data_IF_303892326170
#
_entry.id   IF_303892326170
#
_cell.length_a   1.000
_cell.length_b   1.000
_cell.length_c   1.000
_cell.angle_alpha   90.00
_cell.angle_beta   90.00
_cell.angle_gamma   90.00
#
_symmetry.space_group_name_H-M   'P 1'
#
loop_
_entity.id
_entity.type
_entity.pdbx_description
1 polymer ?
#
# COMPACT_ATOMS: atom_id res chain seq x y z
N UNK A 1 -13.61 -24.73 -44.63
CA UNK A 1 -13.93 -22.91 -44.14
C UNK A 1 -14.61 -23.59 -42.43
N UNK A 2 -13.43 -22.84 -41.85
CA UNK A 2 -13.43 -23.19 -40.42
C UNK A 2 -14.28 -22.19 -39.68
N UNK A 3 -14.80 -21.65 -39.40
CA UNK A 3 -15.41 -20.96 -38.35
C UNK A 3 -14.60 -20.22 -36.93
N UNK A 4 -14.20 -18.94 -36.73
CA UNK A 4 -13.45 -19.06 -35.89
C UNK A 4 -14.51 -18.79 -34.36
N UNK A 5 -13.90 -19.75 -33.67
CA UNK A 5 -14.28 -19.67 -32.16
C UNK A 5 -14.29 -18.27 -31.41
N UNK A 6 -15.45 -18.13 -31.70
CA UNK A 6 -15.53 -16.31 -30.76
C UNK A 6 -15.39 -17.17 -28.98
N UNK A 7 -14.19 -16.91 -28.25
CA UNK A 7 -14.54 -17.00 -27.22
C UNK A 7 -15.30 -16.02 -26.44
N UNK A 8 -16.95 -16.51 -26.47
CA UNK A 8 -17.62 -15.69 -25.37
C UNK A 8 -16.95 -15.71 -24.20
N UNK A 9 -16.40 -14.59 -23.71
CA UNK A 9 -16.15 -14.10 -22.40
C UNK A 9 -16.77 -14.71 -21.34
N UNK A 10 -17.20 -15.65 -21.03
CA UNK A 10 -18.07 -16.44 -19.84
C UNK A 10 -17.75 -14.89 -18.98
N UNK A 11 -19.25 -14.59 -18.61
CA UNK A 11 -19.80 -13.35 -17.57
C UNK A 11 -19.36 -14.73 -16.50
N UNK A 12 -18.24 -14.06 -15.55
CA UNK A 12 -17.91 -15.14 -14.63
C UNK A 12 -19.16 -14.49 -13.78
N UNK A 13 -20.01 -15.81 -13.12
CA UNK A 13 -21.24 -15.70 -12.55
C UNK A 13 -20.45 -14.90 -11.25
N UNK A 14 -21.63 -13.94 -10.21
CA UNK A 14 -21.00 -13.08 -9.38
C UNK A 14 -21.10 -13.50 -7.97
N UNK A 15 -21.26 -14.82 -7.68
CA UNK A 15 -20.94 -15.78 -6.67
C UNK A 15 -19.45 -16.00 -6.55
N UNK A 16 -18.85 -16.12 -8.12
CA UNK A 16 -17.51 -16.58 -7.56
C UNK A 16 -16.44 -15.37 -7.25
N UNK A 17 -17.20 -13.96 -7.48
CA UNK A 17 -16.43 -12.58 -7.05
C UNK A 17 -16.47 -12.71 -5.31
N UNK A 18 -17.91 -13.23 -4.81
CA UNK A 18 -17.57 -13.19 -3.36
C UNK A 18 -16.80 -14.04 -2.87
N UNK A 19 -16.54 -15.32 -3.02
CA UNK A 19 -15.39 -16.30 -2.46
C UNK A 19 -14.25 -16.00 -2.59
N UNK A 20 -13.73 -14.49 -3.68
CA UNK A 20 -12.39 -14.17 -3.61
C UNK A 20 -12.38 -12.73 -2.30
N UNK A 21 -13.25 -12.61 -2.32
CA UNK A 21 -13.30 -11.38 -1.25
C UNK A 21 -12.91 -12.16 0.43
N UNK A 22 -13.27 -12.77 0.90
CA UNK A 22 -13.13 -13.45 2.13
C UNK A 22 -11.36 -13.70 1.99
N UNK A 23 -11.17 -14.28 0.99
CA UNK A 23 -9.63 -14.58 0.14
C UNK A 23 -9.00 -13.70 0.82
N UNK A 24 -9.07 -12.37 -0.31
CA UNK A 24 -8.19 -11.38 -0.58
C UNK A 24 -8.20 -10.67 1.08
N UNK A 25 -9.15 -10.86 1.60
CA UNK A 25 -9.06 -9.77 3.40
C UNK A 25 -7.77 -11.30 4.10
N UNK A 26 -8.17 -12.89 4.02
CA UNK A 26 -6.84 -13.47 4.90
C UNK A 26 -5.81 -12.85 3.99
N UNK A 27 -5.09 -12.81 2.98
CA UNK A 27 -4.44 -12.87 2.32
C UNK A 27 -3.79 -11.44 2.27
N UNK A 28 -4.47 -10.54 2.97
CA UNK A 28 -3.71 -9.24 3.00
C UNK A 28 -3.73 -8.26 1.53
N UNK A 29 -4.52 -8.99 0.30
CA UNK A 29 -4.31 -7.98 -1.32
C UNK A 29 -5.50 -7.26 -1.71
N UNK A 30 -4.91 -5.85 -0.63
CA UNK A 30 -5.70 -4.83 -0.48
C UNK A 30 -5.54 -3.97 -1.39
N UNK A 31 -6.23 -3.10 -2.00
CA UNK A 31 -5.42 -1.81 -2.93
C UNK A 31 -5.61 -1.02 -2.04
N UNK A 32 -4.41 -0.09 -2.07
CA UNK A 32 -4.19 0.94 -1.33
C UNK A 32 -5.13 1.97 -0.99
N UNK A 33 -5.73 2.45 -2.22
CA UNK A 33 -7.58 3.07 -2.02
C UNK A 33 -8.08 2.81 -1.17
N UNK A 34 -8.80 1.25 -1.04
CA UNK A 34 -9.55 0.23 -0.13
C UNK A 34 -9.09 1.29 1.05
N UNK A 35 -7.96 0.15 1.53
CA UNK A 35 -7.47 0.83 3.19
C UNK A 35 -7.57 2.10 3.60
N UNK A 36 -6.98 3.13 2.64
CA UNK A 36 -7.21 4.66 3.17
C UNK A 36 -8.51 4.83 3.19
N UNK A 37 -9.51 4.71 2.62
CA UNK A 37 -10.86 4.56 2.44
C UNK A 37 -11.87 4.05 3.79
N UNK A 38 -11.37 2.84 3.94
CA UNK A 38 -11.25 1.52 5.10
C UNK A 38 -11.11 2.43 6.50
N UNK A 39 -9.86 3.06 6.58
CA UNK A 39 -9.30 3.61 7.74
C UNK A 39 -9.72 4.65 8.38
N UNK A 40 -10.29 5.58 6.62
CA UNK A 40 -11.01 6.56 7.40
C UNK A 40 -11.95 7.07 7.71
N UNK A 41 -13.21 6.09 7.42
CA UNK A 41 -14.81 5.79 7.33
C UNK A 41 -14.25 5.14 9.51
N UNK A 42 -13.27 3.78 9.77
CA UNK A 42 -13.29 3.59 10.67
C UNK A 42 -12.52 4.64 12.14
N UNK A 43 -11.66 5.53 11.03
CA UNK A 43 -10.93 6.67 11.80
C UNK A 43 -12.17 7.76 12.37
N UNK A 44 -12.71 8.01 11.37
CA UNK A 44 -14.04 8.77 11.55
C UNK A 44 -15.08 8.38 12.88
N UNK A 45 -15.41 7.29 12.87
CA UNK A 45 -16.20 6.84 13.69
C UNK A 45 -15.59 6.65 14.90
N UNK A 46 -14.23 6.08 15.09
CA UNK A 46 -13.52 6.44 16.22
C UNK A 46 -13.33 7.34 17.03
N UNK A 47 -13.08 8.07 16.45
CA UNK A 47 -12.70 9.98 16.79
C UNK A 47 -14.11 10.14 17.21
N UNK A 48 -15.07 10.05 16.62
CA UNK A 48 -16.61 10.48 16.95
C UNK A 48 -17.04 10.07 18.18
N UNK A 49 -16.59 8.89 18.59
CA UNK A 49 -17.20 8.06 19.69
C UNK A 49 -16.49 8.62 21.00
N UNK A 50 -15.17 9.16 21.00
CA UNK A 50 -13.57 9.40 22.23
C UNK A 50 -14.64 10.74 22.14
N UNK A 51 -14.98 11.93 20.84
CA UNK A 51 -15.34 12.99 21.50
C UNK A 51 -16.69 13.14 22.21
N UNK A 52 -17.78 12.50 21.64
CA UNK A 52 -19.25 12.20 22.54
C UNK A 52 -18.47 11.34 23.89
N UNK A 53 -17.39 11.02 23.81
CA UNK A 53 -17.41 10.55 25.05
C UNK A 53 -17.04 11.53 25.78
N UNK A 54 -15.05 12.05 25.71
CA UNK A 54 -15.03 13.26 26.25
C UNK A 54 -16.33 14.57 26.62
N UNK A 55 -17.46 14.63 26.02
CA UNK A 55 -18.44 15.58 26.17
C UNK A 55 -19.14 15.12 26.91
N UNK A 56 -19.99 14.13 27.10
CA UNK A 56 -20.65 12.95 28.40
C UNK A 56 -19.79 13.21 29.64
N UNK A 57 -18.71 13.30 29.91
CA UNK A 57 -17.96 13.51 30.80
C UNK A 57 -18.02 14.54 31.81
N UNK A 58 -18.53 14.53 33.09
CA UNK A 58 -18.75 15.90 33.90
C UNK A 58 -17.25 16.13 34.67
N UNK A 59 -16.56 14.99 34.98
CA UNK A 59 -15.68 15.22 36.30
C UNK A 59 -14.31 13.83 35.49
N UNK A 60 -14.87 12.90 35.04
CA UNK A 60 -13.67 12.32 34.32
C UNK A 60 -13.50 12.38 32.90
N UNK A 61 -12.13 12.46 32.98
CA UNK A 61 -11.74 12.37 31.46
C UNK A 61 -10.70 11.02 31.30
N UNK A 62 -10.35 10.54 29.77
CA UNK A 62 -9.83 9.82 29.27
C UNK A 62 -8.18 10.45 29.39
N UNK A 63 -8.36 11.61 29.24
CA UNK A 63 -7.36 12.65 29.22
C UNK A 63 -6.51 12.45 30.46
N UNK A 64 -7.01 12.68 32.09
CA UNK A 64 -6.98 11.90 32.92
C UNK A 64 -7.24 10.58 33.47
N UNK A 65 -7.49 9.65 33.27
CA UNK A 65 -7.77 8.60 34.34
C UNK A 65 -6.63 7.79 33.18
N UNK A 66 -6.33 6.66 33.60
CA UNK A 66 -5.92 5.57 33.21
C UNK A 66 -6.85 4.74 32.32
N UNK A 67 -6.41 4.21 31.15
CA UNK A 67 -7.51 3.41 30.57
C UNK A 67 -7.65 1.69 31.37
N UNK A 68 -6.83 1.59 31.58
CA UNK A 68 -6.55 0.35 32.63
C UNK A 68 -7.41 0.22 33.97
N UNK A 69 -7.53 1.30 34.17
CA UNK A 69 -8.67 1.65 35.61
C UNK A 69 -10.29 2.11 35.25
N UNK A 70 -10.83 2.24 33.93
CA UNK A 70 -11.62 2.53 33.40
C UNK A 70 -12.91 0.81 33.28
N UNK A 71 -14.15 1.65 33.50
CA UNK A 71 -15.35 0.18 33.74
C UNK A 71 -15.69 0.09 34.99
N UNK A 72 -16.56 0.32 35.42
CA UNK A 72 -17.08 -0.78 36.37
C UNK A 72 -18.47 -0.50 36.70
N UNK A 73 -19.42 -1.76 36.82
CA UNK A 73 -21.03 -1.77 37.32
C UNK A 73 -21.22 -0.85 38.14
N UNK A 74 -20.71 -0.05 38.70
CA UNK A 74 -21.18 0.76 39.41
C UNK A 74 -20.81 2.34 39.17
N UNK A 75 -22.52 3.01 38.58
CA UNK A 75 -22.52 3.89 37.63
C UNK A 75 -22.04 5.08 38.05
N UNK A 76 -21.26 5.64 39.19
CA UNK A 76 -20.62 6.54 39.76
C UNK A 76 -19.21 6.40 39.49
N UNK A 77 -18.62 5.19 39.06
CA UNK A 77 -17.29 4.81 39.03
C UNK A 77 -17.33 4.89 37.21
N UNK A 78 -18.07 4.62 36.04
CA UNK A 78 -17.82 4.35 34.91
C UNK A 78 -18.43 6.47 34.76
N UNK A 79 -17.16 7.00 33.95
CA UNK A 79 -17.96 8.16 33.66
C UNK A 79 -19.09 7.97 32.09
N UNK A 80 -20.12 8.83 32.12
CA UNK A 80 -21.49 8.93 31.62
C UNK A 80 -20.93 8.45 29.62
N UNK A 81 -19.40 8.69 29.34
CA UNK A 81 -19.28 8.59 28.28
C UNK A 81 -18.45 7.00 28.13
N UNK A 82 -18.17 6.34 28.85
CA UNK A 82 -17.68 5.22 28.80
C UNK A 82 -17.74 4.16 27.61
N UNK A 83 -19.30 4.04 27.50
CA UNK A 83 -19.63 2.91 26.55
C UNK A 83 -19.49 4.01 25.02
N UNK A 84 -19.53 5.26 24.86
CA UNK A 84 -18.83 5.52 23.76
C UNK A 84 -17.33 5.25 23.37
N UNK A 85 -16.58 5.60 24.36
CA UNK A 85 -15.39 5.33 24.45
C UNK A 85 -15.04 3.52 24.25
N UNK A 86 -15.95 2.36 24.76
CA UNK A 86 -15.95 1.09 24.58
C UNK A 86 -16.03 0.91 22.93
N UNK A 87 -16.86 1.79 22.55
CA UNK A 87 -17.20 1.59 20.87
C UNK A 87 -16.64 2.08 20.09
N UNK A 88 -15.64 3.20 20.67
CA UNK A 88 -14.56 3.76 19.61
C UNK A 88 -13.30 3.10 19.63
N UNK A 89 -13.03 2.01 20.71
CA UNK A 89 -12.35 1.04 20.91
C UNK A 89 -12.00 0.20 20.15
N UNK A 90 -13.65 -0.48 20.04
CA UNK A 90 -14.49 -1.80 18.76
C UNK A 90 -14.04 -1.14 17.26
N UNK A 91 -14.52 0.30 17.37
CA UNK A 91 -13.93 0.75 15.75
C UNK A 91 -12.74 1.22 15.31
N UNK A 92 -12.26 0.99 16.83
CA UNK A 92 -10.31 0.96 16.17
C UNK A 92 -9.58 -0.72 15.80
N UNK A 93 -10.22 -1.32 16.67
CA UNK A 93 -10.29 -2.81 16.55
C UNK A 93 -10.35 -3.25 14.81
N UNK A 94 -11.93 -2.95 14.40
CA UNK A 94 -11.93 -3.25 13.59
C UNK A 94 -10.91 -2.27 12.04
N UNK A 95 -10.56 -1.56 12.58
CA UNK A 95 -9.91 -0.42 11.40
C UNK A 95 -7.72 -1.00 11.52
N UNK A 96 -7.89 -1.54 12.35
CA UNK A 96 -6.31 -2.30 12.48
C UNK A 96 -6.66 -3.56 12.28
N UNK A 97 -7.71 -4.46 12.13
CA UNK A 97 -7.62 -5.60 11.56
C UNK A 97 -7.19 -5.89 10.48
N UNK A 98 -7.62 -5.50 9.06
CA UNK A 98 -7.38 -5.37 8.11
C UNK A 98 -5.55 -5.35 7.40
N UNK A 99 -4.97 -4.18 8.30
CA UNK A 99 -3.89 -3.70 8.27
C UNK A 99 -2.59 -4.96 8.84
N UNK A 100 -3.42 -5.88 9.41
CA UNK A 100 -2.46 -6.70 9.98
C UNK A 100 -1.74 -7.81 8.68
N UNK A 101 -2.98 -8.41 7.58
CA UNK A 101 -2.41 -9.32 6.97
C UNK A 101 -2.27 -8.84 5.44
N UNK A 102 -2.37 -6.63 5.93
CA UNK A 102 -1.79 -5.87 4.71
C UNK A 102 -0.04 -5.51 5.27
N UNK A 103 0.27 -5.31 6.49
CA UNK A 103 1.59 -5.13 6.84
C UNK A 103 2.54 -7.05 6.72
N UNK A 104 1.60 -7.83 7.06
CA UNK A 104 2.65 -9.31 6.78
C UNK A 104 3.23 -9.16 5.10
N UNK A 105 2.14 -9.16 4.36
CA UNK A 105 2.58 -9.12 3.23
C UNK A 105 3.33 -8.27 2.70
N UNK A 106 3.32 -7.50 3.40
CA UNK A 106 4.31 -6.14 2.95
C UNK A 106 5.79 -6.88 3.83
N UNK A 107 5.96 -7.21 5.07
CA UNK A 107 7.36 -7.58 6.07
C UNK A 107 7.64 -8.91 5.44
N UNK A 108 6.80 -9.49 4.73
CA UNK A 108 7.46 -11.49 4.75
C UNK A 108 8.53 -10.66 3.48
N UNK A 109 9.02 -10.07 2.34
CA UNK A 109 10.05 -9.75 1.60
C UNK A 109 11.17 -9.16 2.26
N UNK A 110 11.09 -8.64 2.96
CA UNK A 110 12.00 -8.15 4.44
C UNK A 110 12.67 -9.29 5.24
N UNK A 111 11.85 -10.13 5.38
CA UNK A 111 12.09 -11.13 6.77
C UNK A 111 10.81 -12.10 6.48
N UNK A 112 10.86 -13.45 5.76
CA UNK A 112 9.33 -14.52 6.40
C UNK A 112 9.43 -15.11 7.22
N UNK A 113 9.98 -15.15 8.34
CA UNK A 113 9.82 -15.89 9.54
C UNK A 113 9.47 -14.59 10.58
N UNK A 114 9.82 -13.31 10.71
CA UNK A 114 9.40 -12.41 11.32
C UNK A 114 8.50 -11.68 11.32
N UNK A 115 7.88 -11.82 9.80
CA UNK A 115 7.11 -11.57 9.21
C UNK A 115 5.37 -11.90 9.85
N UNK A 116 5.86 -13.08 10.26
CA UNK A 116 5.05 -14.22 10.97
C UNK A 116 4.54 -13.79 12.52
N UNK A 117 5.88 -13.77 13.08
CA UNK A 117 6.06 -12.91 14.68
C UNK A 117 5.48 -11.92 14.63
N UNK A 118 5.68 -10.90 13.74
CA UNK A 118 4.79 -8.99 13.88
C UNK A 118 3.28 -9.44 14.00
N UNK A 119 2.72 -10.25 12.84
CA UNK A 119 1.50 -10.43 12.89
C UNK A 119 0.67 -10.73 13.71
N UNK A 120 1.44 -11.84 13.89
CA UNK A 120 0.74 -12.55 15.07
C UNK A 120 0.49 -12.17 16.64
N UNK A 121 1.97 -11.13 16.66
CA UNK A 121 1.79 -10.40 17.71
C UNK A 121 0.99 -9.23 17.74
N UNK A 122 0.92 -8.66 16.77
CA UNK A 122 -0.17 -7.71 16.46
C UNK A 122 -1.72 -8.16 16.89
N UNK A 123 -1.82 -9.08 15.93
CA UNK A 123 -3.10 -9.83 16.39
C UNK A 123 -3.83 -10.47 17.97
N UNK A 124 -2.77 -10.59 18.38
CA UNK A 124 -2.76 -11.20 19.84
C UNK A 124 -2.86 -9.70 20.38
N UNK A 125 -2.31 -8.77 20.00
CA UNK A 125 -2.51 -7.37 21.25
C UNK A 125 -3.76 -6.42 20.63
N UNK A 126 -4.23 -7.15 19.42
CA UNK A 126 -5.97 -6.41 18.98
C UNK A 126 -6.95 -7.62 20.16
N UNK A 127 -6.64 -8.66 20.52
CA UNK A 127 -7.02 -9.56 20.79
C UNK A 127 -7.43 -9.14 22.46
N UNK A 128 -6.02 -8.67 22.84
CA UNK A 128 -5.98 -8.07 24.49
C UNK A 128 -6.48 -7.35 24.39
N UNK A 129 -6.56 -6.17 23.18
CA UNK A 129 -7.37 -4.71 23.85
C UNK A 129 -8.94 -5.04 23.65
N UNK A 130 -9.26 -6.05 22.77
CA UNK A 130 -10.91 -6.56 22.68
C UNK A 130 -11.65 -7.16 24.22
N UNK A 131 -10.68 -7.91 25.02
CA UNK A 131 -10.95 -8.50 26.29
C UNK A 131 -11.48 -6.96 27.17
N UNK A 132 -10.64 -5.92 27.07
CA UNK A 132 -10.13 -4.95 27.97
C UNK A 132 -12.04 -4.34 27.11
N UNK A 133 -12.37 -4.60 26.16
CA UNK A 133 -13.87 -3.58 26.02
C UNK A 133 -14.91 -4.35 26.26
N UNK A 134 -15.02 -5.76 26.30
CA UNK A 134 -15.64 -6.56 27.35
C UNK A 134 -15.93 -7.06 28.78
N UNK A 135 -14.36 -6.49 29.24
CA UNK A 135 -14.66 -7.06 30.47
C UNK A 135 -14.13 -5.70 31.20
N UNK A 136 -15.11 -4.66 32.18
CA UNK A 136 -14.95 -3.45 32.97
C UNK A 136 -14.13 -4.29 34.23
N UNK A 137 -13.55 -3.05 34.45
CA UNK A 137 -12.89 -2.90 35.89
C UNK A 137 -14.10 -3.47 36.81
N UNK A 138 -14.65 -4.60 37.18
CA UNK A 138 -15.68 -4.84 37.95
C UNK A 138 -15.39 -6.01 39.34
N UNK A 139 -15.41 -5.43 40.47
CA UNK A 139 -15.56 -6.56 41.51
C UNK A 139 -16.29 -8.03 41.95
N UNK A 140 -16.59 -7.99 40.44
CA UNK A 140 -17.76 -9.32 40.02
C UNK A 140 -16.86 -10.53 39.57
N UNK A 141 -16.84 -11.59 40.04
CA UNK A 141 -16.40 -12.77 39.78
C UNK A 141 -17.12 -13.04 38.60
N UNK A 142 -16.49 -14.04 37.67
CA UNK A 142 -16.66 -14.78 36.53
C UNK A 142 -16.61 -16.60 36.88
N UNK A 143 -15.95 -16.96 37.55
CA UNK A 143 -15.60 -17.89 37.64
C UNK A 143 -16.06 -18.78 39.48
N UNK A 144 -17.11 -18.69 39.63
CA UNK A 144 -17.68 -18.88 41.22
C UNK A 144 -16.45 -18.21 42.58
N UNK A 145 -15.97 -16.76 42.17
CA UNK A 145 -14.73 -16.29 43.26
C UNK A 145 -13.50 -16.00 42.94
N UNK A 146 -13.22 -17.01 41.64
CA UNK A 146 -11.61 -17.23 41.66
C UNK A 146 -11.03 -16.02 40.64
N UNK A 147 -11.62 -16.06 39.64
CA UNK A 147 -11.11 -14.69 38.89
C UNK A 147 -11.83 -13.31 38.67
N UNK A 148 -11.60 -12.49 39.14
CA UNK A 148 -12.16 -11.15 39.08
C UNK A 148 -12.51 -10.44 37.43
N UNK A 149 -13.49 -9.90 37.48
CA UNK A 149 -13.78 -9.19 36.06
C UNK A 149 -12.08 -8.12 35.62
N UNK A 150 -11.74 -7.68 37.08
CA UNK A 150 -11.14 -6.28 37.20
C UNK A 150 -9.45 -7.01 36.63
N UNK A 151 -9.47 -7.98 37.01
CA UNK A 151 -7.78 -9.09 37.20
C UNK A 151 -7.96 -9.31 35.31
N UNK A 152 -9.03 -9.69 34.64
CA UNK A 152 -9.54 -9.74 33.40
C UNK A 152 -8.89 -8.53 32.84
N UNK A 153 -9.69 -7.85 33.11
CA UNK A 153 -9.18 -5.77 32.41
C UNK A 153 -7.78 -5.77 31.94
N UNK A 154 -7.38 -5.67 33.53
CA UNK A 154 -5.75 -5.10 33.82
C UNK A 154 -4.97 -5.77 33.25
N UNK A 155 -4.64 -7.02 33.01
CA UNK A 155 -4.16 -8.24 32.61
C UNK A 155 -3.72 -7.93 31.30
N UNK A 156 -5.27 -8.11 30.60
CA UNK A 156 -5.30 -8.27 29.48
C UNK A 156 -4.90 -6.42 28.51
N UNK A 157 -5.31 -5.49 29.45
CA UNK A 157 -4.34 -4.12 29.24
C UNK A 157 -2.52 -4.26 28.68
N UNK A 158 -2.34 -4.74 30.13
CA UNK A 158 -1.31 -4.45 30.15
C UNK A 158 -0.60 -5.48 28.96
N UNK A 159 -0.74 -7.08 28.95
CA UNK A 159 -0.32 -7.84 28.06
C UNK A 159 -0.83 -7.52 26.73
N UNK A 160 -1.66 -6.74 26.60
CA UNK A 160 -2.29 -5.78 24.99
C UNK A 160 -0.48 -4.88 25.02
N UNK A 161 -0.60 -3.96 25.66
CA UNK A 161 0.41 -2.81 25.56
C UNK A 161 1.81 -3.76 25.41
N UNK A 162 2.60 -4.57 26.30
CA UNK A 162 3.58 -5.21 25.98
C UNK A 162 3.59 -5.99 24.62
N UNK A 163 2.67 -6.65 24.58
CA UNK A 163 2.62 -7.47 23.20
C UNK A 163 3.19 -6.54 21.45
N UNK A 164 2.29 -5.35 21.61
CA UNK A 164 1.97 -3.88 20.82
C UNK A 164 3.52 -3.72 20.72
N UNK A 165 3.92 -3.39 22.09
CA UNK A 165 5.65 -2.72 22.48
C UNK A 165 6.51 -3.86 21.25
N UNK A 166 6.51 -4.88 22.01
CA UNK A 166 7.23 -6.25 21.53
C UNK A 166 7.07 -6.33 19.70
N UNK A 167 6.04 -6.03 19.48
CA UNK A 167 5.71 -6.12 17.47
C UNK A 167 6.51 -5.23 17.42
N UNK A 168 6.36 -3.86 17.57
CA UNK A 168 6.48 -2.76 16.74
C UNK A 168 8.32 -2.22 16.60
N UNK A 169 8.67 -2.98 18.10
CA UNK A 169 10.17 -3.31 18.43
C UNK A 169 10.93 -4.31 17.13
N UNK A 170 10.03 -5.24 16.69
CA UNK A 170 10.56 -6.26 16.01
C UNK A 170 10.66 -5.22 14.40
N UNK A 171 9.07 -4.83 14.03
CA UNK A 171 9.04 -4.29 12.82
C UNK A 171 10.08 -3.02 12.62
N UNK A 172 10.25 -2.17 13.74
CA UNK A 172 11.67 -1.17 14.16
C UNK A 172 12.90 -1.77 13.12
N UNK A 173 13.21 -2.92 13.69
CA UNK A 173 14.36 -3.84 13.59
C UNK A 173 14.09 -3.81 11.60
N UNK A 174 13.17 -4.45 11.66
CA UNK A 174 12.89 -4.98 10.25
C UNK A 174 12.73 -3.80 9.02
N UNK A 175 12.68 -2.22 9.53
CA UNK A 175 12.83 -1.50 8.87
C UNK A 175 13.78 -0.72 8.54
N UNK A 176 15.03 -1.03 9.99
CA UNK A 176 16.38 -0.41 9.88
C UNK A 176 17.34 -1.62 8.77
N UNK A 177 16.70 -3.22 8.92
CA UNK A 177 17.00 -4.16 7.87
C UNK A 177 16.66 -3.82 6.64
N UNK A 178 15.19 -3.37 6.48
CA UNK A 178 15.57 -3.08 4.99
C UNK A 178 15.74 -1.73 4.40
N UNK A 179 16.22 -0.93 4.80
CA UNK A 179 17.01 0.28 5.05
C UNK A 179 18.28 0.34 4.57
N UNK A 180 18.75 -0.96 5.65
CA UNK A 180 20.61 -1.26 5.27
C UNK A 180 20.33 -1.75 3.71
N UNK A 181 19.44 -2.96 3.77
CA UNK A 181 20.35 -3.70 2.15
C UNK A 181 19.46 -3.10 1.05
N UNK A 182 18.48 -1.89 1.47
CA UNK A 182 17.92 -0.64 0.04
C UNK A 182 17.08 -1.62 -0.43
N UNK A 183 16.16 -2.17 0.01
CA UNK A 183 14.84 -2.79 -0.71
C UNK A 183 13.96 -2.02 -0.89
N UNK A 184 13.77 -1.05 0.45
CA UNK A 184 12.93 -0.31 0.47
C UNK A 184 11.40 -0.31 0.32
N UNK A 185 10.93 -1.23 1.24
CA UNK A 185 9.58 -1.40 1.35
C UNK A 185 8.93 -1.15 1.81
N UNK A 186 9.36 0.10 3.28
CA UNK A 186 8.69 0.77 3.72
C UNK A 186 8.35 1.90 3.38
N UNK A 187 9.93 2.39 2.71
CA UNK A 187 10.01 3.64 2.25
C UNK A 187 10.48 4.90 3.33
N UNK A 188 10.66 5.94 3.29
CA UNK A 188 11.06 6.84 3.93
C UNK A 188 9.93 7.17 4.97
N UNK A 189 8.68 8.00 4.74
CA UNK A 189 8.09 8.27 5.61
C UNK A 189 7.69 7.21 7.04
N UNK A 190 7.44 6.05 6.37
CA UNK A 190 7.01 4.78 7.49
C UNK A 190 8.07 4.55 8.68
N UNK A 191 9.36 4.80 7.80
CA UNK A 191 10.83 4.53 8.48
C UNK A 191 10.93 5.75 9.68
N UNK A 192 10.70 7.29 9.06
CA UNK A 192 10.64 8.21 10.28
C UNK A 192 9.39 8.11 11.27
N UNK A 193 8.16 7.57 10.54
CA UNK A 193 6.85 7.19 11.86
C UNK A 193 7.31 6.12 12.70
N UNK A 194 8.31 5.27 12.54
CA UNK A 194 8.74 4.57 13.10
C UNK A 194 9.73 4.67 13.99
N UNK A 195 11.08 5.46 13.78
CA UNK A 195 11.78 6.32 14.44
C UNK A 195 11.13 6.72 15.69
N UNK A 196 9.77 7.69 15.72
CA UNK A 196 9.47 8.86 16.12
C UNK A 196 8.30 7.94 17.33
N UNK A 197 7.98 6.80 16.48
CA UNK A 197 7.01 5.54 17.75
C UNK A 197 8.34 5.11 18.80
N UNK A 198 9.41 4.53 18.18
CA UNK A 198 10.20 4.01 19.17
C UNK A 198 10.61 4.79 19.95
N UNK A 199 10.96 6.19 19.49
CA UNK A 199 11.47 7.36 20.66
C UNK A 199 10.41 7.53 21.99
N UNK A 200 9.33 7.36 21.48
CA UNK A 200 8.01 7.84 22.29
C UNK A 200 7.91 6.72 23.28
N UNK A 201 7.68 4.90 22.81
CA UNK A 201 7.86 4.27 23.54
C UNK A 201 9.46 4.34 24.82
N UNK A 202 10.78 4.60 24.26
CA UNK A 202 11.86 4.70 25.02
C UNK A 202 11.84 5.81 26.00
N UNK A 203 11.10 7.13 25.53
CA UNK A 203 10.54 7.76 26.59
C UNK A 203 9.53 7.68 27.65
N UNK A 204 8.49 6.60 27.65
CA UNK A 204 7.44 6.25 27.99
C UNK A 204 8.33 5.22 29.46
N UNK A 205 9.17 4.49 28.72
CA UNK A 205 9.70 3.71 29.17
C UNK A 205 10.37 3.83 30.57
N UNK A 206 11.09 4.88 30.00
CA UNK A 206 12.30 6.01 31.36
C UNK A 206 11.32 6.59 31.90
N UNK A 207 10.32 7.46 31.71
CA UNK A 207 9.13 7.90 32.90
C UNK A 207 8.62 6.89 33.99
N UNK A 208 8.75 5.85 33.73
CA UNK A 208 8.16 4.79 34.31
C UNK A 208 8.73 4.71 35.45
N UNK A 209 10.10 3.75 34.33
CA UNK A 209 11.47 3.83 36.03
C UNK A 209 11.75 4.51 36.39
N UNK A 210 11.69 5.78 36.51
CA UNK A 210 12.00 7.11 37.09
C UNK A 210 11.20 6.76 38.30
N UNK A 211 9.63 6.72 38.22
CA UNK A 211 8.42 7.08 38.55
C UNK A 211 8.76 5.83 39.80
N UNK A 212 8.95 4.34 39.48
CA UNK A 212 9.81 3.00 40.15
C UNK A 212 10.09 3.61 41.25
N UNK A 213 11.49 4.15 40.72
CA UNK A 213 12.93 4.22 41.51
C UNK A 213 12.60 5.32 42.84
N UNK A 214 11.83 6.32 42.24
CA UNK A 214 11.10 6.99 43.05
C UNK A 214 10.13 7.35 43.92
N UNK A 215 9.30 5.83 43.54
CA UNK A 215 8.28 6.03 44.86
C UNK A 215 7.37 7.39 44.70
N UNK A 216 6.96 7.97 43.41
CA UNK A 216 6.71 9.13 43.04
C UNK A 216 4.87 8.06 42.79
N UNK A 217 4.22 8.30 44.24
CA UNK A 217 2.59 8.20 44.40
C UNK A 217 2.14 8.99 42.80
N UNK A 218 0.76 8.29 42.58
CA UNK A 218 0.04 8.44 40.91
C UNK A 218 -0.71 10.10 41.53
N UNK A 219 0.09 10.87 41.30
CA UNK A 219 -0.73 12.15 40.93
C UNK A 219 -0.79 12.15 39.51
N UNK A 220 -2.06 12.21 39.25
CA UNK A 220 -2.93 12.10 38.15
C UNK A 220 -2.30 13.06 36.89
N UNK A 221 -1.47 14.08 36.97
CA UNK A 221 -1.22 15.61 36.29
C UNK A 221 0.06 15.31 35.73
N UNK A 222 0.72 14.34 36.55
CA UNK A 222 2.62 15.03 36.17
C UNK A 222 2.74 14.55 35.21
N UNK A 223 3.63 14.48 34.38
CA UNK A 223 4.64 14.58 32.94
C UNK A 223 4.66 12.67 33.14
N UNK A 224 5.10 12.01 34.55
CA UNK A 224 5.02 10.69 34.88
C UNK A 224 3.98 10.06 34.77
N UNK A 225 2.59 10.48 35.21
CA UNK A 225 1.39 9.66 35.31
C UNK A 225 1.40 8.34 34.51
N UNK A 226 1.08 7.37 34.16
CA UNK A 226 0.95 5.83 33.61
C UNK A 226 -0.04 6.52 32.79
N UNK A 227 -1.37 6.68 33.36
CA UNK A 227 -2.31 7.32 32.72
C UNK A 227 -2.05 7.88 31.45
N UNK A 228 -1.32 9.49 31.60
CA UNK A 228 -0.81 9.63 30.33
C UNK A 228 -0.44 8.98 29.37
N UNK A 229 0.62 8.28 29.56
CA UNK A 229 1.17 7.63 28.34
C UNK A 229 0.66 6.73 28.21
N UNK A 230 -0.26 5.87 28.70
CA UNK A 230 -1.09 4.92 28.59
C UNK A 230 -1.86 5.68 26.92
N UNK A 231 -2.68 6.46 27.52
CA UNK A 231 -3.57 6.96 26.95
C UNK A 231 -2.92 6.85 25.48
N UNK A 232 -1.63 8.38 25.82
CA UNK A 232 -0.80 8.94 24.73
C UNK A 232 -0.41 7.81 23.57
N UNK A 233 0.09 6.71 24.33
CA UNK A 233 0.20 5.22 23.13
C UNK A 233 -0.59 4.88 22.93
N UNK A 234 -1.71 4.73 23.32
CA UNK A 234 -3.26 4.27 22.75
C UNK A 234 -3.30 5.44 20.87
N UNK A 235 -3.26 6.78 21.86
CA UNK A 235 -3.78 7.74 20.11
C UNK A 235 -2.56 7.42 19.13
N UNK A 236 -1.00 7.24 19.41
CA UNK A 236 0.18 7.60 18.95
C UNK A 236 -0.09 5.99 17.95
N UNK A 237 -0.17 4.82 18.41
CA UNK A 237 -0.23 3.94 17.86
C UNK A 237 -1.74 3.65 16.89
N UNK A 238 -2.69 4.42 17.16
CA UNK A 238 -3.95 4.45 16.51
C UNK A 238 -3.23 5.04 15.30
N UNK A 239 -2.60 6.56 15.10
CA UNK A 239 -2.47 7.43 13.90
C UNK A 239 -1.43 6.48 13.38
N UNK A 240 -0.49 5.80 13.94
CA UNK A 240 0.24 4.91 13.44
C UNK A 240 -0.47 4.08 12.43
N UNK A 241 -0.96 3.32 12.59
CA UNK A 241 -1.97 2.18 11.82
C UNK A 241 -2.66 2.96 10.65
N UNK A 242 -3.51 4.33 10.88
CA UNK A 242 -4.35 4.62 10.08
C UNK A 242 -3.42 5.16 9.20
N UNK A 243 -2.05 5.75 9.24
CA UNK A 243 -1.11 6.52 8.10
C UNK A 243 -0.30 5.30 7.59
N UNK A 244 -0.55 4.11 8.07
CA UNK A 244 0.50 3.15 7.44
C UNK A 244 0.32 2.94 6.15
N UNK A 245 -0.99 2.61 6.01
CA UNK A 245 -1.55 2.69 4.09
C UNK A 245 -0.82 4.04 2.95
N UNK A 246 -0.73 5.34 3.86
CA UNK A 246 -0.16 6.53 3.44
C UNK A 246 1.52 6.13 3.48
N UNK A 247 2.08 5.39 4.17
CA UNK A 247 3.40 5.38 4.31
C UNK A 247 4.11 4.70 3.28
N UNK A 248 3.10 3.03 3.16
CA UNK A 248 3.66 1.74 2.89
C UNK A 248 3.67 2.00 1.27
N UNK A 249 4.99 1.91 0.46
CA UNK A 249 4.77 2.41 -1.01
C UNK A 249 4.55 0.92 -1.53
N UNK A 250 3.53 2.02 -2.28
CA UNK A 250 3.06 0.58 -3.09
C UNK A 250 3.76 0.08 -3.77
N UNK A 251 3.15 -1.59 -3.84
CA UNK A 251 3.67 -2.74 -4.53
C UNK A 251 3.87 -2.28 -6.38
N UNK A 252 5.16 -1.54 -6.47
CA UNK A 252 5.62 -1.72 -8.30
C UNK A 252 5.37 -2.81 -9.18
N UNK A 253 3.92 -3.58 -8.83
CA UNK A 253 3.88 -4.83 -9.24
C UNK A 253 4.32 -5.14 -10.70
N UNK A 254 4.60 -4.20 -11.74
CA UNK A 254 5.43 -4.41 -13.12
C UNK A 254 6.90 -4.15 -13.15
N UNK A 255 7.41 -3.55 -12.49
CA UNK A 255 8.63 -3.03 -12.72
C UNK A 255 9.90 -3.61 -11.84
N UNK A 256 9.46 -4.31 -10.53
CA UNK A 256 10.77 -5.19 -10.31
C UNK A 256 11.11 -6.24 -10.61
N UNK A 257 9.64 -7.13 -11.02
CA UNK A 257 10.00 -8.51 -11.06
C UNK A 257 10.22 -8.67 -12.51
N UNK A 258 9.99 -7.90 -13.52
CA UNK A 258 10.08 -8.06 -14.60
C UNK A 258 12.32 -7.89 -14.76
N UNK A 259 12.60 -6.68 -14.02
CA UNK A 259 14.11 -6.95 -13.91
C UNK A 259 14.83 -7.71 -13.31
N UNK A 260 14.24 -8.40 -12.54
CA UNK A 260 14.72 -9.82 -11.88
C UNK A 260 14.63 -11.03 -12.64
N UNK A 261 13.58 -11.10 -13.39
CA UNK A 261 13.31 -12.62 -13.90
C UNK A 261 14.55 -11.92 -15.31
N UNK A 262 14.41 -10.87 -16.04
CA UNK A 262 14.95 -10.67 -16.76
C UNK A 262 16.45 -10.74 -16.72
N UNK A 263 16.86 -10.39 -15.33
CA UNK A 263 18.27 -10.52 -15.61
C UNK A 263 18.62 -12.45 -14.66
N UNK A 264 17.39 -13.40 -14.17
CA UNK A 264 18.00 -14.51 -14.21
C UNK A 264 17.64 -15.34 -15.33
N UNK A 265 16.46 -14.82 -16.49
CA UNK A 265 16.92 -15.39 -17.50
C UNK A 265 18.29 -14.97 -18.41
N UNK A 266 18.19 -13.70 -18.44
CA UNK A 266 19.65 -13.44 -19.14
C UNK A 266 20.57 -13.04 -18.61
N UNK A 267 21.85 -13.93 -17.20
CA UNK A 267 22.38 -13.61 -16.52
C UNK A 267 23.91 -13.06 -17.12
N UNK A 268 23.82 -12.90 -18.26
CA UNK A 268 25.18 -12.19 -18.84
C UNK A 268 24.92 -11.31 -20.34
N UNK A 269 23.25 -10.97 -20.17
CA UNK A 269 23.55 -9.82 -21.00
C UNK A 269 23.30 -8.55 -20.06
N UNK A 270 24.11 -7.49 -21.01
CA UNK A 270 24.20 -6.26 -20.37
C UNK A 270 23.03 -5.33 -20.92
N UNK A 271 22.75 -4.40 -20.16
CA UNK A 271 21.46 -3.78 -19.84
C UNK A 271 20.71 -3.11 -21.41
N UNK A 272 21.77 -3.46 -22.22
CA UNK A 272 21.38 -2.70 -23.62
C UNK A 272 20.76 -4.26 -24.49
N UNK A 273 21.87 -5.11 -24.30
CA UNK A 273 21.70 -6.23 -25.18
C UNK A 273 20.21 -6.72 -24.03
N UNK A 274 19.40 -6.98 -23.14
CA UNK A 274 18.69 -7.26 -22.32
C UNK A 274 17.72 -6.61 -23.04
N UNK A 275 17.51 -5.34 -23.44
CA UNK A 275 16.27 -4.02 -23.77
C UNK A 275 15.77 -4.36 -24.71
N UNK A 276 17.25 -4.65 -26.06
CA UNK A 276 17.51 -5.57 -27.72
C UNK A 276 16.04 -6.78 -27.53
N UNK A 277 16.42 -7.25 -26.60
CA UNK A 277 16.70 -8.74 -26.42
C UNK A 277 14.70 -8.74 -26.08
N UNK A 278 14.35 -8.52 -25.09
CA UNK A 278 12.75 -7.81 -24.70
C UNK A 278 12.33 -7.45 -25.24
N UNK A 279 12.95 -6.65 -26.50
CA UNK A 279 12.02 -5.68 -27.57
C UNK A 279 12.13 -6.68 -28.65
N UNK A 280 12.69 -7.90 -28.63
CA UNK A 280 12.48 -8.39 -29.72
C UNK A 280 11.44 -9.68 -29.65
N UNK A 281 11.27 -9.94 -28.56
CA UNK A 281 10.56 -10.63 -27.84
C UNK A 281 8.98 -10.17 -28.09
N UNK A 282 8.93 -9.08 -27.44
CA UNK A 282 7.65 -8.10 -27.40
C UNK A 282 7.27 -7.90 -28.94
N UNK A 283 8.47 -7.38 -29.58
CA UNK A 283 7.90 -7.47 -31.02
C UNK A 283 7.25 -8.64 -31.88
N UNK A 284 7.94 -9.78 -31.60
CA UNK A 284 7.73 -11.11 -32.31
C UNK A 284 6.10 -11.60 -31.63
N UNK A 285 5.83 -11.73 -29.81
CA UNK A 285 4.34 -11.25 -29.24
C UNK A 285 3.24 -10.66 -29.96
N UNK A 286 3.86 -9.60 -30.15
CA UNK A 286 2.73 -8.16 -30.83
C UNK A 286 2.58 -9.02 -32.31
N UNK A 287 3.24 -9.29 -32.92
CA UNK A 287 3.79 -10.05 -34.37
C UNK A 287 2.57 -11.16 -34.47
N UNK A 288 2.41 -12.11 -33.40
CA UNK A 288 1.69 -12.88 -33.27
C UNK A 288 -0.24 -13.08 -32.62
N UNK A 289 -0.39 -11.55 -31.89
CA UNK A 289 -1.77 -11.46 -31.71
C UNK A 289 -1.84 -10.21 -32.04
N UNK A 290 -3.24 -9.53 -32.52
CA UNK A 290 -4.21 -8.54 -33.22
C UNK A 290 -4.47 -7.56 -31.89
N UNK A 291 -3.26 -7.54 -30.79
CA UNK A 291 -2.96 -6.44 -29.77
C UNK A 291 -2.20 -5.27 -30.32
N UNK A 292 -1.72 -5.71 -31.76
CA UNK A 292 -1.08 -4.14 -32.03
C UNK A 292 -1.91 -2.87 -32.33
N UNK A 293 -3.45 -3.56 -32.91
CA UNK A 293 -4.07 -2.45 -33.19
C UNK A 293 -5.08 -1.84 -31.65
N UNK A 294 -4.94 -2.96 -30.88
CA UNK A 294 -5.55 -2.60 -29.54
C UNK A 294 -4.96 -1.14 -28.70
N UNK A 295 -3.91 -2.13 -28.63
CA UNK A 295 -2.21 -1.25 -27.63
C UNK A 295 -2.69 0.27 -28.51
N UNK A 296 -1.90 0.25 -29.94
CA UNK A 296 -2.24 1.72 -30.21
C UNK A 296 -3.49 2.30 -30.40
N UNK A 297 -4.50 2.10 -30.42
CA UNK A 297 -5.89 2.39 -30.00
C UNK A 297 -5.86 2.73 -28.45
N UNK A 298 -5.34 2.10 -27.36
CA UNK A 298 -4.91 2.62 -25.96
C UNK A 298 -4.15 3.37 -25.64
N UNK A 299 -3.26 3.64 -26.77
CA UNK A 299 -1.92 4.59 -26.46
C UNK A 299 -2.28 5.94 -27.05
N UNK A 300 -2.84 5.73 -28.02
CA UNK A 300 -3.57 7.12 -28.62
C UNK A 300 -4.89 7.34 -28.24
N UNK A 301 -6.25 6.75 -27.30
CA UNK A 301 -6.84 7.37 -26.47
C UNK A 301 -6.47 7.79 -25.28
N UNK A 302 -5.10 7.22 -24.45
CA UNK A 302 -4.10 8.04 -23.54
C UNK A 302 -3.35 8.86 -23.95
N UNK A 303 -3.28 9.07 -24.86
CA UNK A 303 -2.22 10.45 -25.30
C UNK A 303 -3.71 11.71 -25.77
N UNK A 304 -4.67 11.35 -26.34
CA UNK A 304 -5.67 11.97 -26.66
C UNK A 304 -6.58 12.28 -25.57
N UNK A 305 -6.22 11.44 -24.32
CA UNK A 305 -6.74 12.10 -23.04
C UNK A 305 -5.73 13.06 -22.00
N UNK A 306 -4.92 13.18 -22.59
CA UNK A 306 -3.45 13.70 -22.05
C UNK A 306 -3.50 15.00 -23.01
N UNK A 307 -3.81 15.14 -24.12
CA UNK A 307 -4.14 16.34 -24.86
C UNK A 307 -5.79 17.16 -25.01
N UNK A 308 -6.28 16.53 -24.56
CA UNK A 308 -7.65 17.02 -24.43
C UNK A 308 -8.01 18.16 -23.51
N UNK A 309 -7.22 17.88 -22.74
CA UNK A 309 -6.57 19.28 -21.85
C UNK A 309 -5.99 20.14 -22.30
N UNK A 310 -5.64 20.13 -22.98
CA UNK A 310 -5.04 21.59 -24.14
C UNK A 310 -6.58 22.03 -25.12
N UNK A 311 -7.51 22.79 -24.33
CA UNK A 311 -8.41 23.26 -25.46
C UNK A 311 -8.31 23.96 -26.38
N UNK A 312 -8.71 23.92 -27.70
CA UNK A 312 -8.80 24.43 -28.80
C UNK A 312 -7.53 24.28 -29.78
N UNK A 313 -7.09 23.11 -30.03
CA UNK A 313 -5.32 23.03 -31.26
C UNK A 313 -5.42 21.75 -32.00
N UNK A 314 -6.86 20.99 -31.78
CA UNK A 314 -6.88 19.66 -33.01
C UNK A 314 -8.18 20.04 -33.60
N UNK A 315 -7.92 20.25 -34.58
CA UNK A 315 -9.23 20.41 -35.67
C UNK A 315 -9.68 18.94 -35.69
N UNK A 316 -10.85 18.47 -36.74
CA UNK A 316 -11.27 17.27 -36.61
C UNK A 316 -10.40 16.61 -37.92
N UNK A 317 -10.06 17.46 -38.72
CA UNK A 317 -8.72 17.15 -39.99
C UNK A 317 -7.78 16.92 -39.55
N UNK A 318 -6.92 17.12 -38.43
CA UNK A 318 -5.61 16.53 -37.76
C UNK A 318 -5.64 15.07 -37.24
N UNK A 319 -7.17 15.09 -36.56
CA UNK A 319 -7.82 13.87 -36.36
C UNK A 319 -8.14 13.11 -36.89
N UNK A 320 -8.69 12.87 -38.18
CA UNK A 320 -8.73 12.12 -39.48
C UNK A 320 -7.19 11.34 -40.05
N UNK A 321 -6.30 12.55 -40.04
CA UNK A 321 -5.56 12.45 -41.05
C UNK A 321 -4.06 11.54 -39.79
N UNK A 322 -4.18 11.51 -38.66
CA UNK A 322 -3.72 11.05 -37.44
C UNK A 322 -3.94 9.55 -37.70
N UNK A 323 -5.55 9.49 -38.12
CA UNK A 323 -6.29 8.08 -38.26
C UNK A 323 -5.49 7.07 -39.24
N UNK A 324 -5.25 7.89 -40.67
CA UNK A 324 -5.25 7.00 -41.80
C UNK A 324 -3.48 6.95 -41.40
N UNK A 325 -2.94 7.79 -41.13
CA UNK A 325 -1.57 7.33 -41.07
C UNK A 325 -1.31 6.50 -39.57
N UNK A 326 -2.02 6.17 -38.80
CA UNK A 326 -1.95 4.81 -38.14
C UNK A 326 -2.25 3.68 -38.88
N UNK A 327 -3.28 3.41 -39.88
CA UNK A 327 -3.67 2.37 -40.58
C UNK A 327 -2.59 2.14 -41.77
N UNK A 328 -1.57 3.02 -42.50
CA UNK A 328 -0.85 2.49 -43.23
C UNK A 328 0.65 2.37 -42.76
N UNK A 329 0.71 2.09 -41.11
CA UNK A 329 2.01 1.59 -40.81
C UNK A 329 2.29 0.10 -40.63
N UNK A 330 1.43 -0.75 -41.52
CA UNK A 330 1.88 -1.74 -41.43
C UNK A 330 2.31 -2.17 -43.10
N UNK A 331 2.36 -1.32 -44.06
CA UNK A 331 3.40 -1.80 -45.12
C UNK A 331 4.38 -1.03 -45.38
N UNK A 332 5.40 -1.54 -44.84
CA UNK A 332 7.32 -1.86 -45.39
C UNK A 332 7.44 -0.13 -46.00
N UNK A 333 8.48 -0.10 -46.35
CA UNK A 333 9.75 0.73 -46.65
C UNK A 333 8.98 1.65 -47.64
N UNK A 334 8.14 1.56 -48.23
CA UNK A 334 7.10 2.69 -48.86
C UNK A 334 5.97 3.16 -48.28
N UNK A 335 5.87 2.85 -46.70
CA UNK A 335 5.08 3.58 -45.99
C UNK A 335 5.44 5.19 -46.05
N UNK A 336 6.83 5.15 -45.75
CA UNK A 336 7.51 6.70 -45.29
C UNK A 336 7.42 7.93 -46.47
N UNK A 337 6.97 7.23 -47.36
CA UNK A 337 6.60 7.88 -49.22
C UNK A 337 5.24 8.84 -49.30
N UNK A 338 4.59 7.96 -48.52
CA UNK A 338 2.82 7.94 -48.08
C UNK A 338 2.37 8.83 -47.22
N UNK A 339 3.17 8.55 -45.93
CA UNK A 339 3.35 9.69 -44.73
C UNK A 339 3.78 11.21 -45.08
N UNK A 340 4.51 10.33 -45.65
CA UNK A 340 5.11 12.34 -46.05
C UNK A 340 4.56 12.94 -47.33
N UNK A 341 3.80 12.58 -48.60
CA UNK A 341 2.94 12.87 -48.96
C UNK A 341 1.69 13.20 -48.66
N UNK A 342 0.87 12.41 -47.47
CA UNK A 342 -0.45 13.09 -46.65
C UNK A 342 0.08 14.23 -45.35
N UNK A 343 1.32 14.38 -45.14
CA UNK A 343 1.64 15.40 -44.45
C UNK A 343 2.14 16.64 -44.70
N UNK A 344 2.43 16.44 -46.50
CA UNK A 344 3.08 17.71 -46.88
C UNK A 344 2.19 18.73 -47.55
N UNK A 345 0.35 18.39 -47.44
CA UNK A 345 -0.25 19.98 -47.49
C UNK A 345 -0.59 20.64 -45.95
N UNK A 346 -0.25 19.62 -44.97
CA UNK A 346 -0.77 19.52 -43.58
C UNK A 346 0.51 20.59 -43.44
N UNK A 347 1.82 20.58 -43.52
CA UNK A 347 3.17 21.04 -43.10
C UNK A 347 3.02 22.80 -43.16
N UNK A 348 2.36 23.59 -43.98
CA UNK A 348 1.94 24.61 -44.57
C UNK A 348 1.56 25.80 -42.70
N UNK A 349 1.12 24.89 -42.10
CA UNK A 349 -0.26 25.34 -40.85
C UNK A 349 0.72 24.75 -39.51
N UNK A 350 1.42 23.70 -39.71
CA UNK A 350 0.95 22.77 -38.49
C UNK A 350 2.52 23.37 -37.33
N UNK A 351 2.33 23.56 -35.89
CA UNK A 351 3.34 23.52 -35.05
C UNK A 351 4.29 22.99 -35.07
N UNK A 352 5.59 23.84 -35.26
CA UNK A 352 7.27 22.80 -35.24
C UNK A 352 6.76 20.99 -34.25
N UNK A 353 6.18 21.47 -32.86
CA UNK A 353 5.79 20.14 -31.92
C UNK A 353 5.16 19.41 -33.11
N UNK A 354 4.20 19.71 -33.49
CA UNK A 354 3.51 18.09 -34.52
C UNK A 354 4.29 17.75 -35.52
N UNK A 355 5.24 18.54 -36.03
CA UNK A 355 6.26 18.37 -37.24
C UNK A 355 7.34 17.10 -36.42
N UNK A 356 7.85 17.74 -35.64
CA UNK A 356 8.69 16.81 -34.37
C UNK A 356 7.89 15.45 -33.95
N UNK A 357 7.01 15.24 -33.98
CA UNK A 357 5.88 14.18 -33.61
C UNK A 357 6.16 13.02 -34.52
N UNK A 358 5.83 13.59 -36.01
CA UNK A 358 5.55 13.16 -36.81
C UNK A 358 7.12 12.39 -37.35
N UNK A 359 7.97 13.06 -37.27
CA UNK A 359 9.36 12.70 -37.23
C UNK A 359 9.94 11.54 -36.37
N UNK A 360 9.68 12.23 -35.35
CA UNK A 360 10.09 11.00 -34.46
C UNK A 360 9.22 9.37 -34.41
N UNK A 361 7.80 9.80 -35.49
CA UNK A 361 7.30 7.99 -35.58
C UNK A 361 8.41 7.86 -37.22
N UNK A 362 8.23 8.29 -37.70
CA UNK A 362 8.89 8.37 -38.69
C UNK A 362 10.46 8.08 -39.05
N UNK A 363 11.37 7.76 -37.96
CA UNK A 363 12.70 7.51 -37.59
C UNK A 363 12.96 6.02 -37.84
N UNK A 364 13.76 5.58 -38.85
CA UNK A 364 14.53 4.40 -38.71
C UNK A 364 14.97 3.99 -37.72
N UNK A 365 14.95 2.86 -36.86
CA UNK A 365 15.64 2.60 -36.07
C UNK A 365 16.56 1.70 -36.88
N UNK A 366 18.41 3.12 -37.28
CA UNK A 366 19.72 2.42 -37.32
C UNK A 366 20.04 0.87 -36.94
N UNK A 367 19.50 -0.35 -38.01
CA UNK A 367 20.22 -1.82 -37.77
C UNK A 367 21.87 -0.82 -37.96
N UNK A 368 22.39 -1.49 -37.02
CA UNK A 368 24.38 -1.19 -36.80
C UNK A 368 24.10 -2.69 -37.38
N UNK A 369 25.14 -2.58 -38.84
CA UNK A 369 25.77 -3.59 -39.30
C UNK A 369 26.68 -4.50 -38.39
N UNK A 370 27.14 -5.28 -37.96
CA UNK A 370 28.24 -5.66 -36.86
C UNK A 370 28.92 -7.03 -38.31
N UNK A 371 30.06 -5.80 -38.32
CA UNK A 371 30.96 -7.15 -39.67
C UNK A 371 31.51 -8.07 -38.69
N UNK A 372 30.77 -9.50 -39.57
CA UNK A 372 31.31 -10.15 -39.05
C UNK A 372 32.83 -10.84 -39.30
N UNK A 373 33.52 -10.75 -38.38
CA UNK A 373 35.39 -10.98 -38.54
C UNK A 373 34.76 -12.47 -37.98
N UNK A 374 34.80 -13.15 -39.33
CA UNK A 374 35.48 -14.98 -39.32
C UNK A 374 35.16 -15.38 -40.23
N UNK A 375 35.81 -15.52 -42.02
CA UNK A 375 35.78 -16.41 -43.12
C UNK A 375 36.60 -16.17 -43.44
N UNK A 376 37.67 -16.55 -43.05
CA UNK A 376 39.02 -16.89 -43.96
C UNK A 376 38.37 -17.73 -45.04
N UNK A 377 38.38 -16.64 -46.45
CA UNK A 377 38.35 -18.08 -47.58
C UNK A 377 39.61 -17.27 -48.79
N UNK A 378 40.15 -19.00 -48.70
CA UNK A 378 41.26 -19.17 -49.71
C UNK A 378 40.30 -19.47 -50.35
N UNK A 379 41.08 -18.45 -51.70
CA UNK A 379 40.94 -19.42 -53.54
C UNK A 379 41.56 -19.04 -54.14
N UNK A 380 42.78 -19.91 -54.21
CA UNK A 380 43.51 -19.92 -55.69
C UNK A 380 43.00 -19.96 -56.90
N UNK A 381 42.93 -19.10 -58.20
CA UNK A 381 44.09 -18.73 -58.37
C UNK A 381 43.74 -17.22 -58.73
#
# INVERSE_FOLDING_TARGET
MMKPAVQIYNQQEPHLQHRNLVQKYIKGDFSRKYLIWYNSIGTVLTITCFVISGLLSTSFNIMTNTFSALGSWVSWHNPRGWFMFSIGLFFMLFTVLPQIPYQHSRIKYVNKPLSYIVSTSLFLGCLCFSLVVFFPVVDTSISGGKVMFSDVHINSALAGGAIFIFSYFILFILVVVDNCKKKLVFGPAFTSAMIILVIFFVIALIANVARILKNIGESSFTFYSFSMWENLGIYIVFVFFVTTPFMLQQRSDGKFTIQNESKRLFPQMNRIQLKTELSKIWFQIIKRNNCVQRWKQCRFLEYMADYQQVDGLVDDEIVQVLYQIADITDEGEDCRQRILQMIQPLCLNLSYDLLKIAADICKPRKQQIIPNRNEIVIVQE
#
